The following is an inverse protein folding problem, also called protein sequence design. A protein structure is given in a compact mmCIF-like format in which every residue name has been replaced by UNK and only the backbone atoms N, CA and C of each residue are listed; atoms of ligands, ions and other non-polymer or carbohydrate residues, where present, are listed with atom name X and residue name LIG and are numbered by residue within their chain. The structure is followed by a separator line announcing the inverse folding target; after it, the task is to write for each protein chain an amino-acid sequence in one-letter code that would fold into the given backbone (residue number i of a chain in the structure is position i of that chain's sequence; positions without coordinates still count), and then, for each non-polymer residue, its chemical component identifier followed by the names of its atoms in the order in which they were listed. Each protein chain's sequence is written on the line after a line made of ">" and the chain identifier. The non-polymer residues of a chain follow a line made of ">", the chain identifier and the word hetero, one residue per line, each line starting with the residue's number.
data_IF_812663647775
#
_entry.id   IF_812663647775
#
_cell.length_a   1.000
_cell.length_b   1.000
_cell.length_c   1.000
_cell.angle_alpha   90.00
_cell.angle_beta   90.00
_cell.angle_gamma   90.00
#
_symmetry.space_group_name_H-M   'P 1'
#
loop_
_entity.id
_entity.type
_entity.pdbx_description
1 polymer ?
#
# COMPACT_ATOMS: atom_id res chain seq x y z
N UNK A 1 -17.06 -11.67 14.33
CA UNK A 1 -16.72 -10.71 12.82
C UNK A 1 -16.23 -9.41 13.30
N UNK A 2 -17.07 -8.50 14.24
CA UNK A 2 -16.81 -7.45 14.59
C UNK A 2 -14.75 -7.36 14.79
N UNK A 3 -14.59 -8.07 15.63
CA UNK A 3 -13.28 -8.18 16.33
C UNK A 3 -12.12 -8.12 15.36
N UNK A 4 -12.32 -8.54 14.06
CA UNK A 4 -11.32 -9.42 13.29
C UNK A 4 -11.12 -7.81 12.71
N UNK A 5 -12.54 -6.76 11.98
CA UNK A 5 -12.24 -5.88 11.21
C UNK A 5 -11.39 -5.06 12.10
N UNK A 6 -11.63 -4.93 13.58
CA UNK A 6 -11.17 -3.77 14.23
C UNK A 6 -9.77 -3.97 14.39
N UNK A 7 -9.24 -5.11 13.94
CA UNK A 7 -7.35 -5.01 13.85
C UNK A 7 -7.20 -4.74 12.29
N UNK A 8 -7.92 -5.17 11.50
CA UNK A 8 -7.47 -4.16 9.89
C UNK A 8 -7.44 -3.01 10.02
N UNK A 9 -8.60 -2.30 10.79
CA UNK A 9 -8.40 -1.41 10.76
C UNK A 9 -7.31 -0.37 11.73
N UNK A 10 -6.55 -1.21 12.51
CA UNK A 10 -5.78 -0.30 13.19
C UNK A 10 -4.25 -0.68 12.46
N UNK A 11 -4.12 -1.74 11.41
CA UNK A 11 -2.89 -2.03 10.60
C UNK A 11 -3.06 -0.87 9.27
N UNK A 12 -4.24 -0.55 8.76
CA UNK A 12 -4.56 0.38 7.64
C UNK A 12 -3.92 1.23 8.24
N UNK A 13 -4.89 1.94 9.45
CA UNK A 13 -4.23 3.14 9.72
C UNK A 13 -2.54 3.79 9.85
N UNK A 14 -2.01 2.29 10.74
CA UNK A 14 -0.94 2.56 10.91
C UNK A 14 -0.16 2.63 9.76
N UNK A 15 -0.25 1.71 8.52
CA UNK A 15 0.45 1.79 7.48
C UNK A 15 -0.13 2.95 6.66
N UNK A 16 -1.31 4.08 6.75
CA UNK A 16 -1.41 5.55 6.42
C UNK A 16 -0.09 6.46 7.24
N UNK A 17 -0.47 5.98 8.28
CA UNK A 17 0.21 7.05 9.08
C UNK A 17 1.51 7.03 8.49
N UNK A 18 2.26 5.77 8.49
CA UNK A 18 3.81 5.50 7.66
C UNK A 18 4.12 6.05 6.74
N UNK A 19 3.12 5.96 5.92
CA UNK A 19 2.89 6.21 4.36
C UNK A 19 2.96 8.03 4.30
N UNK A 20 1.98 8.82 5.37
CA UNK A 20 2.23 10.05 5.55
C UNK A 20 4.02 10.70 6.16
N UNK A 21 3.67 9.94 7.07
CA UNK A 21 5.22 10.02 7.59
C UNK A 21 6.31 10.48 6.05
N UNK A 22 6.39 9.03 5.62
CA UNK A 22 7.70 9.01 4.76
C UNK A 22 7.30 10.06 3.01
N UNK A 23 6.04 10.36 3.08
CA UNK A 23 5.82 11.64 2.11
C UNK A 23 6.47 13.28 2.56
N UNK A 24 6.20 13.11 3.97
CA UNK A 24 6.07 14.15 4.45
C UNK A 24 8.48 14.34 4.43
N UNK A 25 8.94 13.35 4.55
CA UNK A 25 10.35 13.08 4.76
C UNK A 25 10.92 13.44 2.65
N UNK A 26 10.17 12.42 2.05
CA UNK A 26 10.22 12.48 0.83
C UNK A 26 10.03 14.36 0.27
N UNK A 27 9.47 15.03 0.97
CA UNK A 27 9.02 16.53 -0.13
C UNK A 27 10.06 17.39 0.46
N UNK A 28 10.38 17.40 2.05
CA UNK A 28 11.31 17.91 2.87
C UNK A 28 12.42 17.46 2.38
N UNK A 29 13.48 16.51 1.51
CA UNK A 29 14.49 16.52 1.28
C UNK A 29 14.52 15.49 0.06
N UNK A 30 14.56 16.19 -1.14
CA UNK A 30 14.54 15.47 -2.71
C UNK A 30 15.79 14.50 -2.46
N UNK A 31 17.11 14.50 -2.09
CA UNK A 31 18.10 13.56 -2.25
C UNK A 31 17.45 12.26 -1.28
N UNK A 32 16.29 11.76 -1.12
CA UNK A 32 15.95 10.44 -0.37
C UNK A 32 15.26 9.60 -1.46
N UNK A 33 15.92 9.33 -2.92
CA UNK A 33 15.50 9.06 -3.72
C UNK A 33 14.55 7.50 -3.34
N UNK A 34 15.36 7.03 -2.25
CA UNK A 34 14.74 5.55 -1.28
C UNK A 34 13.17 5.55 -0.78
N UNK A 35 12.79 7.03 -0.40
CA UNK A 35 11.37 7.34 0.38
C UNK A 35 10.20 7.48 -0.93
N UNK A 36 10.68 7.67 -2.03
CA UNK A 36 10.02 7.83 -2.95
C UNK A 36 9.27 6.02 -3.18
N UNK A 37 10.58 4.84 -3.14
CA UNK A 37 9.63 3.31 -3.17
C UNK A 37 9.34 2.94 -1.77
N UNK A 38 9.86 3.32 -0.70
CA UNK A 38 9.15 3.07 0.84
C UNK A 38 7.39 3.51 0.44
N UNK A 39 7.38 4.50 -0.36
CA UNK A 39 6.26 5.25 -0.16
C UNK A 39 5.25 4.48 -0.80
N UNK A 40 5.54 3.93 -2.06
CA UNK A 40 4.92 3.07 -3.28
C UNK A 40 4.56 1.74 -2.64
N UNK A 41 5.70 1.48 -1.71
CA UNK A 41 5.28 -0.30 -1.11
C UNK A 41 4.03 0.16 0.02
N UNK A 42 4.36 1.59 0.87
CA UNK A 42 3.49 1.72 1.85
C UNK A 42 1.68 1.49 0.74
N UNK A 43 1.95 2.65 -0.25
CA UNK A 43 0.18 1.93 -0.89
C UNK A 43 0.06 1.01 -1.48
N UNK A 44 1.02 0.22 -2.00
CA UNK A 44 1.07 -1.38 -2.30
C UNK A 44 0.35 -1.95 -1.16
N UNK A 45 0.97 -1.64 0.16
CA UNK A 45 0.38 -2.56 1.28
C UNK A 45 -1.06 -2.26 1.88
N UNK A 46 -1.20 -1.04 1.75
CA UNK A 46 -2.37 -0.57 2.04
C UNK A 46 -3.47 -0.80 1.00
N UNK A 47 -3.40 -1.22 -0.44
CA UNK A 47 -4.08 -1.79 -1.65
C UNK A 47 -4.71 -2.78 -1.32
N UNK A 48 -3.44 -4.28 -0.77
CA UNK A 48 -3.17 -5.42 -0.41
C UNK A 48 -4.93 -5.21 0.90
N UNK A 49 -4.38 -4.56 1.66
CA UNK A 49 -4.96 -4.49 2.58
C UNK A 49 -6.82 -4.19 2.49
N UNK A 50 -6.94 -3.19 1.52
CA UNK A 50 -8.41 -3.30 1.39
C UNK A 50 -9.17 -3.78 0.18
N UNK A 51 -7.95 -4.51 -0.78
CA UNK A 51 -8.36 -5.70 -1.40
C UNK A 51 -8.93 -7.08 -0.81
N UNK A 52 -7.98 -6.94 -0.05
CA UNK A 52 -7.85 -8.66 1.33
C UNK A 52 -9.57 -8.12 1.89
N UNK A 53 -9.49 -7.10 2.27
CA UNK A 53 -11.06 -6.82 3.43
C UNK A 53 -12.25 -6.37 2.67
N UNK A 54 -12.15 -6.53 1.36
CA UNK A 54 -13.15 -5.86 0.42
C UNK A 54 -13.71 -7.86 -0.05
N UNK A 55 -12.81 -8.44 -0.28
CA UNK A 55 -12.86 -10.08 -0.45
C UNK A 55 -13.34 -10.56 0.71
N UNK A 56 -13.08 -10.33 2.15
CA UNK A 56 -13.98 -10.82 3.26
C UNK A 56 -15.44 -10.31 3.46
N UNK A 57 -15.21 -9.26 3.60
CA UNK A 57 -16.87 -8.31 3.03
C UNK A 57 -17.87 -8.73 2.34
N UNK A 58 -17.09 -9.14 0.99
CA UNK A 58 -17.80 -9.18 -0.28
C UNK A 58 -17.28 -9.89 -1.08
N UNK A 59 -17.09 -11.50 -1.04
CA UNK A 59 -16.77 -12.14 -2.15
C UNK A 59 -16.97 -12.58 -3.75
N UNK A 60 -18.05 -11.66 -3.96
CA UNK A 60 -18.77 -11.55 -5.14
C UNK A 60 -18.50 -10.31 -6.06
N UNK A 61 -17.62 -9.09 -5.09
CA UNK A 61 -17.52 -7.98 -5.85
C UNK A 61 -16.49 -8.49 -6.52
N UNK A 62 -15.91 -7.68 -7.96
CA UNK A 62 -15.70 -7.23 -8.65
C UNK A 62 -14.08 -6.04 -8.54
N UNK A 63 -14.58 -5.10 -7.84
CA UNK A 63 -13.89 -4.54 -7.08
C UNK A 63 -12.19 -4.58 -6.64
N UNK A 64 -12.25 -5.89 -5.34
CA UNK A 64 -10.86 -6.22 -5.13
C UNK A 64 -9.98 -6.51 -5.94
N UNK A 65 -10.67 -7.32 -7.02
CA UNK A 65 -10.31 -7.97 -7.95
C UNK A 65 -8.66 -6.84 -8.67
N UNK A 66 -9.94 -5.87 -9.40
CA UNK A 66 -9.03 -4.80 -10.06
C UNK A 66 -8.23 -3.38 -8.62
N UNK A 67 -8.78 -4.07 -7.47
CA UNK A 67 -7.54 -3.34 -6.51
C UNK A 67 -6.22 -4.13 -6.29
N UNK A 68 -5.98 -5.41 -5.99
CA UNK A 68 -4.93 -6.13 -6.15
C UNK A 68 -4.29 -6.14 -6.95
N UNK A 69 -5.32 -6.14 -8.20
CA UNK A 69 -4.17 -6.43 -10.07
C UNK A 69 -3.54 -4.41 -9.73
N UNK A 70 -3.91 -3.55 -8.96
CA UNK A 70 -3.50 -2.12 -9.37
C UNK A 70 -2.07 -2.39 -8.54
N UNK A 71 -2.05 -2.87 -7.26
CA UNK A 71 -1.27 -2.82 -6.03
C UNK A 71 -0.29 -4.00 -6.72
N UNK A 72 -0.60 -5.02 -7.59
CA UNK A 72 0.43 -5.67 -7.92
C UNK A 72 1.36 -5.03 -9.21
N UNK A 73 0.74 -4.09 -10.27
CA UNK A 73 1.18 -3.18 -11.17
C UNK A 73 2.16 -2.12 -10.59
N UNK A 74 1.55 -1.56 -9.40
CA UNK A 74 2.85 -0.58 -8.42
C UNK A 74 4.08 -1.27 -7.88
N UNK A 75 3.60 -2.45 -7.21
CA UNK A 75 4.24 -3.55 -7.02
C UNK A 75 5.83 -3.19 -8.00
N UNK A 76 5.41 -4.29 -8.98
CA UNK A 76 5.93 -4.26 -10.17
C UNK A 76 6.73 -3.24 -10.58
N UNK A 77 6.34 -2.57 -11.30
CA UNK A 77 6.73 -1.19 -11.22
C UNK A 77 7.88 -0.49 -10.07
N UNK A 78 7.33 -0.45 -8.68
CA UNK A 78 8.54 -0.09 -7.88
C UNK A 78 9.66 -0.65 -7.95
N UNK A 79 9.59 -2.39 -7.48
CA UNK A 79 10.41 -3.61 -7.81
C UNK A 79 11.84 -2.69 -8.78
N UNK A 80 11.13 -3.27 -9.72
CA UNK A 80 11.74 -2.90 -11.11
C UNK A 80 12.63 -1.75 -11.31
N UNK A 81 12.06 -0.32 -11.14
CA UNK A 81 13.24 0.63 -10.45
C UNK A 81 13.54 0.34 -9.76
N UNK A 82 13.33 -0.21 -8.25
CA UNK A 82 14.78 -0.43 -7.46
C UNK A 82 15.88 -1.76 -8.11
N UNK A 83 15.77 -2.35 -9.06
CA UNK A 83 16.23 -2.81 -9.49
C UNK A 83 16.96 -2.17 -10.44
N UNK A 84 16.83 -1.39 -11.32
CA UNK A 84 17.38 -0.08 -12.05
C UNK A 84 18.25 0.65 -11.84
N UNK A 85 17.97 1.28 -10.50
CA UNK A 85 18.41 2.43 -9.64
C UNK A 85 19.95 1.81 -8.49
N UNK A 86 19.83 0.20 -8.78
CA UNK A 86 21.24 -0.32 -8.01
C UNK A 86 22.18 -1.01 -9.23
#
# INVERSE_FOLDING_TARGET
>A
MKKTFDKWDKVQEAVTVAAAIVVFISITNDNYLWTKSAFSLLIVANLVLIGVRSFVENKKAFFPYIILGLAGVIFFLTVTNLILAA
#
